data_IF_747395156795
#
_entry.id   IF_747395156795
#
_cell.length_a   1.000
_cell.length_b   1.000
_cell.length_c   1.000
_cell.angle_alpha   90.00
_cell.angle_beta   90.00
_cell.angle_gamma   90.00
#
_symmetry.space_group_name_H-M   'P 1'
#
loop_
_entity.id
_entity.type
_entity.pdbx_description
1 polymer ?
#
# COMPACT_ATOMS: atom_id res chain seq x y z
N UNK A 1 12.77 -35.56 6.05
CA UNK A 1 12.53 -34.72 4.54
C UNK A 1 11.51 -33.86 5.16
N UNK A 2 10.39 -34.12 5.82
CA UNK A 2 9.60 -33.12 6.11
C UNK A 2 10.20 -32.30 6.82
N UNK A 3 10.90 -32.19 7.81
CA UNK A 3 11.29 -31.48 8.83
C UNK A 3 12.32 -30.55 8.34
N UNK A 4 13.48 -30.71 6.70
CA UNK A 4 14.09 -30.13 6.42
C UNK A 4 13.56 -29.50 5.08
N UNK A 5 12.01 -29.79 4.26
CA UNK A 5 11.16 -28.85 3.46
C UNK A 5 11.01 -27.93 4.08
N UNK A 6 10.20 -27.76 5.58
CA UNK A 6 9.55 -27.44 6.71
C UNK A 6 10.40 -26.04 6.51
N UNK A 7 11.75 -25.99 7.04
CA UNK A 7 13.02 -25.13 7.20
C UNK A 7 13.46 -24.38 6.03
N UNK A 8 13.58 -25.27 4.74
CA UNK A 8 13.32 -24.30 3.44
C UNK A 8 12.82 -23.34 3.08
N UNK A 9 11.36 -23.89 3.31
CA UNK A 9 9.97 -23.13 3.33
C UNK A 9 10.02 -21.80 3.70
N UNK A 10 10.71 -21.69 5.59
CA UNK A 10 10.35 -21.10 5.91
C UNK A 10 11.68 -20.11 5.77
N UNK A 11 13.28 -20.36 5.40
CA UNK A 11 14.01 -19.63 5.37
C UNK A 11 14.02 -18.95 3.92
N UNK A 12 13.50 -19.26 2.61
CA UNK A 12 12.65 -18.85 1.81
C UNK A 12 11.79 -17.98 2.11
N UNK A 13 10.80 -18.15 2.59
CA UNK A 13 9.84 -17.22 2.81
C UNK A 13 10.23 -15.61 3.48
N UNK A 14 10.84 -15.95 4.55
CA UNK A 14 11.83 -15.14 5.31
C UNK A 14 12.59 -14.31 4.20
N UNK A 15 13.59 -14.56 3.30
CA UNK A 15 14.36 -13.90 2.47
C UNK A 15 13.39 -13.53 1.38
N UNK A 16 12.62 -13.84 0.96
CA UNK A 16 11.70 -13.36 -0.18
C UNK A 16 10.49 -12.38 0.28
N UNK A 17 10.62 -12.06 1.69
CA UNK A 17 9.56 -10.96 2.04
C UNK A 17 10.81 -9.91 2.38
N UNK A 18 11.92 -10.26 3.13
CA UNK A 18 13.73 -9.49 3.37
C UNK A 18 14.00 -8.35 2.00
N UNK A 19 13.73 -9.47 0.80
CA UNK A 19 14.00 -8.63 -0.75
C UNK A 19 13.02 -7.87 -0.82
N UNK A 20 11.83 -8.13 -0.82
CA UNK A 20 10.65 -7.66 -1.38
C UNK A 20 10.90 -6.11 0.16
N UNK A 21 11.16 -5.90 1.11
CA UNK A 21 11.04 -4.97 1.59
C UNK A 21 12.04 -3.94 1.32
N UNK A 22 12.83 -4.21 0.87
CA UNK A 22 14.35 -3.60 0.39
C UNK A 22 13.96 -3.05 -1.16
N UNK A 23 13.33 -3.43 -2.09
CA UNK A 23 12.49 -2.89 -3.06
C UNK A 23 11.47 -1.92 -2.85
N UNK A 24 10.47 -2.23 -1.84
CA UNK A 24 9.34 -1.52 -1.65
C UNK A 24 10.20 -0.17 -0.84
N UNK A 25 11.13 -0.12 0.18
CA UNK A 25 12.42 1.34 0.05
C UNK A 25 12.23 1.95 -0.75
N UNK A 26 12.52 2.00 -1.90
CA UNK A 26 12.49 2.06 -3.47
C UNK A 26 11.38 3.77 -3.66
N UNK A 27 10.36 3.23 -3.26
CA UNK A 27 9.15 3.59 -3.48
C UNK A 27 9.17 4.67 -2.82
N UNK A 28 9.57 4.91 -1.64
CA UNK A 28 9.98 6.22 -0.69
C UNK A 28 10.97 7.14 -0.40
N UNK A 29 12.17 6.44 -1.19
CA UNK A 29 13.16 7.25 -2.16
C UNK A 29 12.98 7.77 -3.61
N UNK A 30 11.94 7.24 -3.99
CA UNK A 30 11.39 7.39 -5.32
C UNK A 30 9.84 8.99 -4.53
N UNK A 31 9.12 8.72 -3.68
CA UNK A 31 8.28 9.86 -3.08
C UNK A 31 9.20 11.31 -2.83
N UNK A 32 10.66 10.89 -2.28
CA UNK A 32 11.11 11.94 -1.92
C UNK A 32 11.76 12.56 -3.26
N UNK A 33 12.37 12.37 -4.17
CA UNK A 33 13.30 12.71 -5.08
C UNK A 33 11.88 13.33 -6.18
N UNK A 34 10.49 12.70 -6.57
CA UNK A 34 9.52 13.18 -7.32
C UNK A 34 8.84 14.46 -6.58
N UNK A 35 8.83 14.23 -5.69
CA UNK A 35 8.17 15.77 -4.35
C UNK A 35 9.31 16.82 -4.44
N UNK A 36 10.59 16.67 -4.21
CA UNK A 36 11.13 17.44 -4.32
C UNK A 36 11.42 17.89 -5.68
N UNK A 37 11.79 16.87 -6.66
CA UNK A 37 11.38 17.94 -7.77
C UNK A 37 10.21 18.52 -8.64
N UNK A 38 8.89 18.26 -8.20
CA UNK A 38 7.86 18.94 -8.31
C UNK A 38 7.52 19.93 -7.76
N UNK A 39 8.47 19.98 -6.58
CA UNK A 39 8.06 21.46 -5.39
C UNK A 39 9.36 22.59 -6.09
N UNK A 40 8.72 24.21 -6.17
CA UNK A 40 9.52 25.31 -6.11
C UNK A 40 10.59 25.42 -5.12
N UNK A 41 12.20 25.50 -5.82
CA UNK A 41 13.01 25.69 -5.13
C UNK A 41 12.99 26.15 -3.71
N UNK A 42 12.94 26.67 -3.42
CA UNK A 42 12.35 27.66 -1.99
C UNK A 42 11.66 26.77 -0.81
N UNK A 43 11.23 25.56 -1.59
CA UNK A 43 10.54 24.61 -0.71
C UNK A 43 10.96 23.36 -1.08
N UNK A 44 12.22 23.32 -1.39
CA UNK A 44 12.95 21.50 -1.63
C UNK A 44 13.44 21.50 -0.36
N UNK A 45 14.18 21.96 0.70
CA UNK A 45 14.60 21.42 1.51
C UNK A 45 13.32 20.97 3.27
N UNK A 46 11.99 22.09 2.92
CA UNK A 46 11.04 21.80 3.25
C UNK A 46 10.55 20.35 2.96
N UNK A 47 10.18 20.08 1.50
CA UNK A 47 9.84 18.92 1.12
C UNK A 47 10.51 17.77 1.52
N UNK A 48 12.24 17.80 1.38
CA UNK A 48 13.05 16.64 1.84
C UNK A 48 12.84 16.25 3.29
N UNK A 49 12.47 17.33 4.01
CA UNK A 49 12.59 17.60 5.20
C UNK A 49 11.56 16.61 6.06
N UNK A 50 10.27 16.91 5.12
CA UNK A 50 9.05 16.69 5.42
C UNK A 50 8.96 14.69 5.22
N UNK A 51 9.46 14.27 3.81
CA UNK A 51 9.62 12.92 3.17
C UNK A 51 10.38 12.21 4.46
N UNK A 52 11.89 12.61 4.73
CA UNK A 52 12.86 12.07 6.03
C UNK A 52 12.16 11.94 7.21
N UNK A 53 11.25 12.87 7.80
CA UNK A 53 11.12 12.50 9.02
C UNK A 53 9.65 11.52 9.25
N UNK A 54 9.05 11.37 7.94
CA UNK A 54 7.56 10.71 7.56
C UNK A 54 8.04 9.65 8.36
N UNK A 55 9.45 8.82 7.79
CA UNK A 55 9.80 7.25 8.25
C UNK A 55 9.93 7.24 9.80
N UNK A 56 10.84 7.43 10.23
CA UNK A 56 10.81 7.69 11.92
C UNK A 56 9.49 7.68 12.29
N UNK A 57 8.49 8.74 12.47
CA UNK A 57 7.79 9.08 13.11
C UNK A 57 6.31 7.79 12.74
N UNK A 58 6.07 7.58 11.49
CA UNK A 58 5.44 6.13 11.26
C UNK A 58 5.50 5.00 11.96
N UNK A 59 7.40 4.94 11.58
CA UNK A 59 7.36 3.61 12.24
C UNK A 59 7.59 3.41 13.66
N UNK A 60 8.17 4.48 14.73
CA UNK A 60 7.83 4.22 16.10
C UNK A 60 6.40 4.34 16.43
N UNK A 61 5.45 4.92 15.47
CA UNK A 61 3.88 4.98 15.91
C UNK A 61 3.49 3.55 15.52
N UNK A 62 4.06 2.89 14.39
CA UNK A 62 3.43 2.01 13.58
C UNK A 62 4.01 0.96 14.87
N UNK A 63 4.75 0.62 14.67
CA UNK A 63 5.25 -0.59 16.52
C UNK A 63 3.97 0.12 17.68
N UNK A 64 3.68 0.89 17.73
CA UNK A 64 4.00 1.37 19.41
C UNK A 64 2.33 0.75 19.14
N UNK A 65 1.44 1.43 17.88
CA UNK A 65 0.29 0.79 17.81
C UNK A 65 -0.66 0.89 16.67
N UNK A 66 0.33 0.73 16.01
CA UNK A 66 -0.42 0.65 14.11
C UNK A 66 -0.32 -1.00 13.96
N UNK A 67 0.26 -1.42 14.26
CA UNK A 67 0.69 -3.32 14.25
C UNK A 67 -0.58 -3.34 14.70
N UNK A 68 -0.91 -3.24 16.37
CA UNK A 68 -1.90 -3.51 16.98
C UNK A 68 -3.19 -3.31 16.26
N UNK A 69 -3.36 -2.16 15.98
CA UNK A 69 -4.48 -1.74 15.28
C UNK A 69 -4.98 -2.61 14.04
N UNK A 70 -4.09 -2.63 13.15
CA UNK A 70 -4.08 -3.30 12.36
C UNK A 70 -4.96 -5.19 12.78
N UNK A 71 -4.24 -5.76 13.74
CA UNK A 71 -5.05 -7.01 14.81
C UNK A 71 -6.35 -6.89 15.19
N UNK A 72 -6.18 -5.92 15.43
CA UNK A 72 -7.58 -5.33 16.44
C UNK A 72 -9.26 -5.00 15.85
N UNK A 73 -9.17 -4.55 14.74
CA UNK A 73 -10.33 -4.31 14.39
C UNK A 73 -10.81 -5.01 12.94
N UNK A 74 -10.73 -6.18 12.98
CA UNK A 74 -10.98 -6.61 11.35
C UNK A 74 -12.61 -6.83 11.26
N UNK A 75 -12.86 -7.00 12.71
CA UNK A 75 -14.54 -7.08 12.38
C UNK A 75 -15.03 -5.83 12.36
N UNK A 76 -14.43 -4.53 12.23
CA UNK A 76 -15.38 -3.55 11.84
C UNK A 76 -15.72 -2.92 13.36
N UNK A 77 -16.30 -1.47 13.19
CA UNK A 77 -16.49 -0.91 14.50
C UNK A 77 -18.26 -1.24 15.16
N UNK A 78 -18.28 -2.61 15.21
CA UNK A 78 -19.45 -3.32 16.11
C UNK A 78 -20.54 -3.26 15.01
N UNK A 79 -19.88 -2.91 13.72
CA UNK A 79 -21.83 -3.03 13.11
C UNK A 79 -21.33 -4.45 12.08
N UNK A 80 -20.35 -5.48 12.18
CA UNK A 80 -20.53 -6.49 11.78
C UNK A 80 -21.36 -7.64 12.69
N UNK A 81 -21.24 -7.73 13.93
CA UNK A 81 -21.76 -8.92 14.56
C UNK A 81 -23.74 -8.59 14.30
N UNK A 82 -23.90 -7.34 13.85
CA UNK A 82 -25.67 -7.33 13.67
C UNK A 82 -25.59 -7.64 12.57
N UNK A 83 -24.87 -7.60 11.17
CA UNK A 83 -25.16 -8.02 10.28
C UNK A 83 -24.69 -9.44 10.00
N UNK A 84 -24.32 -10.08 10.72
CA UNK A 84 -23.98 -11.59 10.56
C UNK A 84 -25.34 -12.66 11.12
N UNK A 85 -25.81 -13.36 10.15
CA UNK A 85 -27.27 -14.47 10.75
C UNK A 85 -25.92 -15.20 10.90
N UNK A 86 -26.42 -16.44 11.81
CA UNK A 86 -26.04 -17.62 12.53
C UNK A 86 -25.59 -18.73 11.44
N UNK A 87 -26.04 -18.35 9.90
CA UNK A 87 -26.01 -18.96 8.76
C UNK A 87 -24.30 -18.55 8.13
N UNK A 88 -23.90 -17.30 8.19
CA UNK A 88 -22.82 -16.95 7.84
C UNK A 88 -21.42 -17.17 8.95
N UNK A 89 -21.98 -18.10 9.94
CA UNK A 89 -21.39 -18.01 11.23
C UNK A 89 -19.78 -19.00 10.85
N UNK A 90 -19.32 -18.61 9.75
CA UNK A 90 -17.35 -18.95 9.81
C UNK A 90 -16.90 -18.08 10.54
N UNK A 91 -17.90 -16.94 10.24
CA UNK A 91 -16.64 -15.78 11.68
C UNK A 91 -17.82 -16.12 13.06
N UNK A 92 -17.79 -17.38 13.78
CA UNK A 92 -17.54 -17.11 15.07
C UNK A 92 -16.54 -15.69 15.71
N UNK A 93 -17.59 -14.62 15.50
CA UNK A 93 -16.94 -13.40 16.96
C UNK A 93 -16.82 -14.65 17.93
N UNK A 94 -15.90 -15.41 18.46
CA UNK A 94 -15.91 -15.64 19.96
C UNK A 94 -16.09 -14.34 20.80
N UNK A 95 -16.91 -14.45 21.37
CA UNK A 95 -17.13 -13.33 22.28
C UNK A 95 -15.91 -13.43 22.90
N UNK A 96 -15.33 -14.32 23.39
CA UNK A 96 -13.76 -14.65 23.96
C UNK A 96 -12.51 -14.19 22.68
N UNK A 97 -13.36 -13.69 21.45
CA UNK A 97 -12.10 -13.40 21.11
C UNK A 97 -11.94 -11.93 21.14
N UNK A 98 -12.70 -10.96 20.94
CA UNK A 98 -12.87 -9.25 21.12
C UNK A 98 -12.29 -9.53 22.49
N UNK A 99 -12.76 -10.47 23.08
CA UNK A 99 -12.56 -9.83 25.37
C UNK A 99 -10.68 -10.35 24.98
N UNK A 100 -10.39 -11.45 24.41
CA UNK A 100 -8.91 -12.07 24.50
C UNK A 100 -8.01 -10.58 23.59
N UNK A 101 -8.13 -10.15 22.62
CA UNK A 101 -7.79 -9.14 22.17
C UNK A 101 -7.66 -7.59 22.74
N UNK A 102 -8.28 -7.52 23.90
CA UNK A 102 -8.71 -6.51 24.77
C UNK A 102 -7.58 -6.29 25.89
N UNK A 103 -7.38 -7.57 26.69
CA UNK A 103 -7.14 -8.42 27.56
C UNK A 103 -5.49 -8.57 27.24
N UNK A 104 -5.00 -8.38 25.80
CA UNK A 104 -3.74 -8.58 25.92
C UNK A 104 -3.18 -9.47 24.76
N UNK A 105 -3.18 -9.37 24.15
CA UNK A 105 -2.04 -10.28 23.58
C UNK A 105 -1.02 -9.20 23.00
N UNK A 106 0.15 -9.28 24.07
CA UNK A 106 1.15 -8.55 24.18
C UNK A 106 1.62 -9.06 22.79
N UNK A 107 1.74 -10.65 22.36
CA UNK A 107 1.86 -10.93 20.69
C UNK A 107 1.56 -10.30 19.85
N UNK A 108 0.47 -9.62 19.80
CA UNK A 108 -0.26 -8.32 18.35
C UNK A 108 0.28 -7.11 19.07
N UNK A 109 0.84 -6.73 20.26
CA UNK A 109 1.49 -5.62 20.18
C UNK A 109 2.69 -5.28 20.20
N UNK A 110 3.61 -6.55 19.84
CA UNK A 110 4.99 -6.21 19.28
C UNK A 110 5.08 -7.11 18.43
N UNK A 111 5.84 -7.35 17.42
CA UNK A 111 6.43 -8.29 16.82
C UNK A 111 7.19 -9.17 17.29
N UNK A 112 6.24 -10.76 17.01
CA UNK A 112 6.99 -11.89 17.40
C UNK A 112 8.04 -12.10 16.76
N UNK A 113 9.43 -11.98 17.22
CA UNK A 113 10.47 -12.41 16.94
C UNK A 113 11.27 -13.54 16.91
N UNK A 114 10.40 -14.47 18.00
CA UNK A 114 10.27 -15.83 17.92
C UNK A 114 9.85 -16.79 16.86
N UNK A 115 9.29 -16.00 15.78
CA UNK A 115 8.87 -16.29 14.51
C UNK A 115 9.53 -15.53 13.12
N UNK A 116 10.24 -16.29 12.54
CA UNK A 116 11.15 -16.01 11.28
C UNK A 116 10.23 -14.97 10.44
N UNK A 117 9.21 -15.22 10.45
CA UNK A 117 8.74 -14.35 9.06
C UNK A 117 7.35 -13.15 9.83
N UNK A 118 7.26 -12.88 10.60
CA UNK A 118 6.43 -12.24 11.81
C UNK A 118 7.27 -10.98 11.53
N UNK A 119 8.58 -10.81 11.46
CA UNK A 119 9.26 -9.54 11.57
C UNK A 119 9.69 -8.88 10.25
N UNK A 120 9.37 -9.49 9.43
CA UNK A 120 9.47 -9.40 7.86
C UNK A 120 8.54 -8.94 7.49
N UNK A 121 7.58 -9.60 7.50
CA UNK A 121 5.87 -8.95 7.35
C UNK A 121 5.34 -7.99 8.10
N UNK A 122 6.11 -8.04 9.26
CA UNK A 122 5.72 -6.41 10.19
C UNK A 122 6.26 -5.44 9.32
N UNK A 123 7.60 -5.57 8.71
CA UNK A 123 8.51 -4.55 8.06
C UNK A 123 7.57 -4.14 6.16
N UNK A 124 7.06 -5.48 5.70
CA UNK A 124 6.53 -5.00 4.48
C UNK A 124 5.31 -4.18 5.05
N UNK A 125 4.18 -4.06 5.80
CA UNK A 125 3.58 -3.64 6.72
C UNK A 125 3.70 -2.37 6.94
N UNK A 126 4.65 -1.99 7.57
CA UNK A 126 4.99 -0.94 7.44
C UNK A 126 5.45 0.24 6.27
N UNK A 127 5.96 -0.76 5.59
CA UNK A 127 6.53 0.20 4.10
C UNK A 127 4.93 0.58 3.31
N UNK A 128 4.37 -0.01 3.75
CA UNK A 128 2.75 0.10 2.88
C UNK A 128 1.93 1.36 3.84
N UNK A 129 2.36 1.13 4.77
CA UNK A 129 1.37 2.50 5.79
C UNK A 129 2.79 3.84 5.83
N UNK A 130 3.97 3.51 5.15
CA UNK A 130 4.63 4.94 5.01
C UNK A 130 4.18 5.43 3.69
N UNK A 131 4.02 4.29 2.67
CA UNK A 131 3.28 4.85 1.06
C UNK A 131 2.18 5.44 1.06
N UNK A 132 0.85 5.11 1.93
CA UNK A 132 -0.16 5.59 2.27
C UNK A 132 0.26 6.92 2.99
N UNK A 133 0.73 7.01 3.62
CA UNK A 133 1.20 8.88 4.35
C UNK A 133 2.02 9.68 3.13
N UNK A 134 2.71 8.93 2.34
CA UNK A 134 3.72 9.29 1.04
C UNK A 134 2.61 10.07 0.04
N UNK A 135 1.55 9.33 -0.18
CA UNK A 135 1.03 10.04 -1.45
C UNK A 135 -0.10 11.10 -0.81
N UNK A 136 -0.53 11.62 0.79
CA UNK A 136 -0.92 12.47 1.16
C UNK A 136 -0.11 13.58 1.09
N UNK A 137 1.76 13.28 1.45
CA UNK A 137 2.52 13.98 1.48
C UNK A 137 2.42 14.86 -0.42
N UNK A 138 2.57 14.53 -1.28
CA UNK A 138 2.78 14.73 -2.48
C UNK A 138 1.21 15.58 -2.81
N UNK A 139 0.24 15.29 -2.34
CA UNK A 139 -1.00 15.91 -2.37
C UNK A 139 -0.81 17.21 -2.03
N UNK A 140 -0.46 17.80 -0.93
CA UNK A 140 0.01 18.87 0.23
C UNK A 140 1.24 19.32 -0.19
N UNK A 141 1.87 19.49 -0.96
CA UNK A 141 3.17 20.21 -1.69
C UNK A 141 3.05 21.68 -1.85
N UNK A 142 3.88 22.16 -0.80
CA UNK A 142 4.12 23.63 -0.50
C UNK A 142 3.11 23.96 0.50
N UNK A 143 2.00 23.27 1.04
CA UNK A 143 1.04 24.02 1.49
C UNK A 143 0.76 23.42 2.96
N UNK A 144 1.49 22.91 3.53
CA UNK A 144 1.93 22.67 4.93
C UNK A 144 2.91 22.49 5.75
N UNK A 145 2.88 23.16 7.04
CA UNK A 145 4.44 22.93 7.77
C UNK A 145 4.46 21.40 8.10
N UNK A 146 6.09 20.76 8.42
CA UNK A 146 6.88 19.92 8.91
C UNK A 146 5.66 19.37 10.27
N UNK A 147 6.01 20.10 11.29
CA UNK A 147 5.24 19.61 11.90
C UNK A 147 4.07 19.09 12.22
N UNK A 148 2.90 19.70 11.00
CA UNK A 148 1.09 19.46 11.33
C UNK A 148 1.07 18.60 10.29
N UNK A 149 2.38 18.14 8.84
CA UNK A 149 2.44 17.02 8.28
C UNK A 149 2.76 15.99 9.01
N UNK A 150 3.78 16.16 10.29
CA UNK A 150 4.07 14.96 10.87
C UNK A 150 2.51 14.03 11.88
N UNK A 151 2.25 15.22 12.15
CA UNK A 151 0.75 14.93 12.85
C UNK A 151 -0.35 13.90 11.74
N UNK A 152 -0.48 14.43 10.42
CA UNK A 152 -1.29 13.69 9.79
C UNK A 152 -0.41 12.34 9.10
N UNK A 153 1.01 12.31 9.32
CA UNK A 153 1.42 11.22 8.75
C UNK A 153 1.26 9.83 10.16
N UNK A 154 1.60 10.41 10.96
CA UNK A 154 1.09 9.30 11.87
C UNK A 154 -0.84 9.05 12.38
N UNK A 155 -1.32 10.07 12.26
CA UNK A 155 -2.75 9.89 11.74
C UNK A 155 -3.02 8.91 10.63
N UNK A 156 -2.55 9.00 9.23
CA UNK A 156 -2.71 8.70 8.56
C UNK A 156 -2.09 7.02 8.80
N UNK A 157 -1.08 7.30 8.80
CA UNK A 157 0.06 5.73 8.03
C UNK A 157 -0.29 4.68 9.40
N UNK A 158 -0.16 4.84 10.47
CA UNK A 158 -0.38 4.03 12.04
C UNK A 158 -1.63 4.14 12.32
N UNK A 159 -3.01 5.01 12.03
CA UNK A 159 -4.18 4.50 12.24
C UNK A 159 -4.99 4.35 11.52
N UNK A 160 -5.23 5.38 10.62
CA UNK A 160 -6.44 5.08 9.52
C UNK A 160 -6.13 4.62 8.60
N UNK A 161 -5.48 3.89 7.66
CA UNK A 161 -4.47 2.81 7.43
C UNK A 161 -4.78 1.69 7.97
N UNK A 162 -4.02 1.75 8.96
CA UNK A 162 -4.34 0.46 9.99
C UNK A 162 -5.78 -0.02 9.91
N UNK A 163 -6.38 0.82 10.29
CA UNK A 163 -8.07 0.26 10.40
C UNK A 163 -8.48 -0.23 9.04
N UNK A 164 -8.30 0.61 8.01
CA UNK A 164 -8.40 0.14 6.52
C UNK A 164 -8.23 -1.03 6.21
N UNK A 165 -7.00 -1.19 6.85
CA UNK A 165 -6.23 -2.50 6.36
C UNK A 165 -6.26 -3.73 6.77
N UNK A 166 -7.12 -3.47 8.24
CA UNK A 166 -7.69 -4.35 8.81
C UNK A 166 -9.27 -4.73 8.48
N UNK A 167 -9.92 -3.89 7.78
CA UNK A 167 -10.85 -3.95 7.44
C UNK A 167 -11.03 -4.84 6.03
N UNK A 168 -9.98 -4.44 5.14
CA UNK A 168 -9.89 -4.40 3.53
C UNK A 168 -8.82 -6.16 3.50
N UNK A 169 -8.14 -6.20 4.25
CA UNK A 169 -6.66 -6.97 3.76
C UNK A 169 -6.71 -8.34 5.23
N UNK A 170 -7.10 -8.08 6.28
CA UNK A 170 -7.35 -8.94 7.41
C UNK A 170 -7.54 -10.21 6.77
N UNK A 171 -7.78 -11.48 6.67
CA UNK A 171 -8.28 -12.80 7.07
C UNK A 171 -9.54 -12.63 7.18
N UNK A 172 -9.85 -11.71 8.61
CA UNK A 172 -11.13 -11.50 9.48
C UNK A 172 -11.98 -10.22 9.29
N UNK A 173 -10.86 -9.67 8.23
CA UNK A 173 -11.62 -8.28 7.86
C UNK A 173 -13.17 -7.98 6.92
N UNK A 174 -13.75 -7.53 7.69
CA UNK A 174 -15.31 -7.69 7.49
C UNK A 174 -15.86 -7.18 6.28
N UNK A 175 -15.07 -6.22 5.63
CA UNK A 175 -15.30 -5.93 3.75
C UNK A 175 -14.96 -7.39 3.08
N UNK A 176 -13.92 -7.84 3.16
CA UNK A 176 -13.60 -9.36 3.20
C UNK A 176 -15.19 -10.41 2.74
N UNK A 177 -15.48 -10.43 4.07
CA UNK A 177 -15.98 -11.31 4.75
C UNK A 177 -17.54 -11.17 4.34
N UNK A 178 -18.11 -9.88 4.53
CA UNK A 178 -19.71 -10.07 4.25
C UNK A 178 -19.55 -8.98 2.67
N UNK A 179 -18.49 -8.13 2.28
CA UNK A 179 -18.54 -7.87 0.71
C UNK A 179 -18.15 -8.20 -0.30
N UNK A 180 -17.24 -9.25 -0.18
CA UNK A 180 -16.23 -9.68 -0.67
C UNK A 180 -15.16 -9.39 -1.55
N UNK A 181 -15.04 -8.13 -0.88
CA UNK A 181 -14.26 -7.49 -1.28
C UNK A 181 -12.93 -7.92 -1.38
N UNK A 182 -11.80 -7.51 -2.91
CA UNK A 182 -11.34 -8.21 -3.52
C UNK A 182 -10.16 -6.67 -3.68
N UNK A 183 -9.13 -6.70 -3.22
CA UNK A 183 -8.01 -5.53 -3.23
C UNK A 183 -6.99 -6.08 -3.52
N UNK A 184 -6.38 -7.58 -3.70
CA UNK A 184 -4.97 -8.03 -3.56
C UNK A 184 -3.76 -7.07 -3.49
N UNK A 185 -3.63 -6.14 -4.22
CA UNK A 185 -2.42 -5.04 -4.04
C UNK A 185 -2.51 -3.47 -4.11
N UNK A 186 -3.93 -3.45 -3.18
CA UNK A 186 -3.80 -1.90 -2.45
C UNK A 186 -4.33 -0.71 -3.45
N UNK A 187 -5.40 -0.79 -4.64
CA UNK A 187 -5.75 -0.12 -5.17
C UNK A 187 -6.77 0.99 -4.38
N UNK A 188 -7.35 0.25 -3.33
CA UNK A 188 -7.97 0.34 -2.37
C UNK A 188 -7.37 0.83 -0.76
N UNK A 189 -7.14 -0.14 -0.46
CA UNK A 189 -6.62 -0.39 1.00
C UNK A 189 -5.72 0.92 1.43
N UNK A 190 -4.59 1.01 0.06
CA UNK A 190 -3.91 1.82 0.54
C UNK A 190 -3.92 3.45 -0.83
N UNK A 191 -3.90 3.61 -2.01
CA UNK A 191 -4.37 4.48 -2.44
C UNK A 191 -6.06 5.27 -2.40
N UNK A 192 -7.10 4.52 -2.77
CA UNK A 192 -7.86 5.61 -2.52
C UNK A 192 -8.45 6.00 -1.22
N UNK A 193 -7.97 4.65 -0.09
CA UNK A 193 -7.48 5.90 1.77
C UNK A 193 -7.04 7.34 1.42
N UNK A 194 -5.34 6.65 0.71
CA UNK A 194 -4.58 7.71 0.50
C UNK A 194 -5.32 9.31 -0.21
N UNK A 195 -5.84 8.68 -0.99
CA UNK A 195 -6.62 9.79 -2.32
C UNK A 195 -7.70 10.20 -1.53
N UNK A 196 -8.76 9.71 -0.30
CA UNK A 196 -9.77 10.59 0.12
C UNK A 196 -9.38 11.62 1.03
N UNK A 197 -7.77 10.66 2.00
CA UNK A 197 -7.66 11.80 2.83
C UNK A 197 -6.58 13.01 2.70
N UNK A 198 -6.08 12.82 1.33
CA UNK A 198 -5.70 13.91 0.16
C UNK A 198 -6.67 14.89 0.12
N UNK A 199 -7.68 14.73 -0.31
CA UNK A 199 -8.77 15.35 -1.01
C UNK A 199 -9.27 15.71 0.17
N UNK A 200 -9.82 14.99 1.13
CA UNK A 200 -10.01 16.34 2.64
C UNK A 200 -9.05 17.21 2.85
N UNK A 201 -8.24 17.24 3.36
CA UNK A 201 -6.86 18.09 3.70
C UNK A 201 -7.11 18.92 2.45
N UNK A 202 -6.77 18.75 1.49
CA UNK A 202 -6.82 20.24 0.32
C UNK A 202 -8.08 21.04 0.31
N UNK A 203 -9.10 20.28 0.26
CA UNK A 203 -10.04 20.79 0.75
C UNK A 203 -10.21 21.97 1.59
N UNK A 204 -9.57 21.76 2.86
CA UNK A 204 -8.88 22.83 3.70
C UNK A 204 -7.75 23.86 3.62
N UNK A 205 -7.02 23.26 2.93
CA UNK A 205 -5.64 23.67 2.80
C UNK A 205 -5.78 24.90 1.57
N UNK A 206 -6.75 24.68 0.51
CA UNK A 206 -6.83 25.25 -0.91
C UNK A 206 -5.58 24.98 -2.05
N UNK A 207 -5.70 25.80 -2.65
CA UNK A 207 -4.72 26.17 -3.83
C UNK A 207 -3.47 26.51 -3.09
N UNK A 208 -2.20 26.19 -3.93
CA UNK A 208 -0.68 26.25 -3.55
C UNK A 208 -0.76 27.96 -3.66
N UNK A 209 0.19 28.52 -3.04
CA UNK A 209 -0.15 30.10 -3.21
C UNK A 209 0.83 30.48 -4.55
N UNK A 210 0.08 31.39 -5.38
CA UNK A 210 0.67 31.70 -6.37
C UNK A 210 0.19 31.09 -7.85
N UNK A 211 -0.62 30.29 -7.67
CA UNK A 211 -1.68 29.19 -8.01
C UNK A 211 -2.56 30.30 -9.09
N UNK A 212 -3.32 31.03 -8.77
CA UNK A 212 -4.29 31.87 -9.12
C UNK A 212 -3.75 32.98 -8.97
N UNK A 213 -4.15 34.13 -10.19
CA UNK A 213 -3.53 35.44 -10.41
C UNK A 213 -4.51 36.39 -9.27
N UNK A 214 -4.56 37.35 -9.13
CA UNK A 214 -5.62 38.38 -8.85
C UNK A 214 -6.74 38.33 -9.64
N UNK A 215 -6.66 38.21 -10.88
CA UNK A 215 -8.01 38.13 -11.67
C UNK A 215 -8.74 36.41 -11.29
N UNK A 216 -8.15 35.81 -11.25
CA UNK A 216 -8.80 34.22 -10.87
C UNK A 216 -8.28 33.17 -11.72
N UNK A 217 -7.23 33.64 -13.31
CA UNK A 217 -6.86 32.97 -13.66
C UNK A 217 -5.36 31.72 -13.25
N UNK A 218 -5.68 30.75 -13.59
CA UNK A 218 -5.07 29.53 -13.25
C UNK A 218 -3.54 29.89 -13.31
N UNK A 219 -2.50 29.80 -12.71
CA UNK A 219 -1.21 29.93 -13.02
C UNK A 219 -0.44 28.55 -13.33
N UNK A 220 0.59 28.24 -14.43
CA UNK A 220 1.08 27.01 -14.28
C UNK A 220 1.92 26.99 -13.48
N UNK A 221 2.35 25.77 -12.53
CA UNK A 221 2.89 25.97 -12.16
C UNK A 221 4.09 24.39 -11.98
N UNK A 222 4.67 24.50 -13.22
CA UNK A 222 5.58 23.13 -13.72
C UNK A 222 6.19 22.51 -12.74
N UNK A 223 6.95 21.26 -12.34
CA UNK A 223 8.14 20.74 -11.85
C UNK A 223 9.21 21.81 -12.26
N UNK A 224 9.96 21.95 -10.79
CA UNK A 224 11.07 22.75 -10.79
C UNK A 224 12.03 21.94 -11.71
N UNK A 225 12.63 20.79 -11.10
CA UNK A 225 13.21 19.91 -11.50
C UNK A 225 13.10 18.28 -12.25
N UNK A 226 12.55 18.39 -13.99
CA UNK A 226 12.15 17.04 -14.59
C UNK A 226 13.13 16.02 -14.31
N UNK A 227 14.27 16.06 -14.39
CA UNK A 227 15.06 14.72 -13.81
C UNK A 227 14.88 14.04 -12.62
N UNK A 228 15.14 14.96 -11.35
CA UNK A 228 14.15 14.55 -10.08
C UNK A 228 12.85 14.05 -10.08
N UNK A 229 11.90 14.63 -11.00
CA UNK A 229 10.75 14.13 -11.10
C UNK A 229 10.91 12.31 -12.13
N UNK A 230 11.59 12.43 -13.07
CA UNK A 230 11.31 11.43 -13.99
C UNK A 230 12.35 10.38 -12.96
N UNK A 231 13.47 10.22 -12.66
CA UNK A 231 14.11 9.44 -11.98
C UNK A 231 13.17 8.85 -10.93
N UNK A 232 12.49 9.94 -9.97
CA UNK A 232 11.89 9.45 -8.61
C UNK A 232 10.71 8.83 -9.08
N UNK A 233 10.19 8.70 -9.90
CA UNK A 233 9.13 7.84 -10.84
C UNK A 233 9.65 6.46 -10.99
N UNK A 234 10.57 6.29 -11.87
CA UNK A 234 11.31 5.04 -12.24
C UNK A 234 11.59 4.10 -11.16
N UNK A 235 12.22 5.21 -9.82
CA UNK A 235 12.22 4.35 -8.25
C UNK A 235 10.91 3.58 -8.28
N UNK A 236 10.15 4.75 -8.05
CA UNK A 236 8.81 4.32 -7.86
C UNK A 236 8.25 2.74 -8.20
N UNK A 237 8.27 3.09 -9.75
CA UNK A 237 7.83 1.72 -10.60
C UNK A 237 8.96 0.68 -10.31
N UNK A 238 10.00 0.66 -10.07
CA UNK A 238 10.75 -0.37 -9.63
C UNK A 238 10.65 -1.00 -8.43
N UNK A 239 10.05 0.00 -7.13
CA UNK A 239 9.55 -0.43 -5.91
C UNK A 239 8.32 -0.95 -5.96
N UNK A 240 7.84 -0.68 -6.87
CA UNK A 240 6.14 -1.07 -6.85
C UNK A 240 6.09 -3.33 -7.13
N UNK A 241 7.58 -3.71 -7.35
CA UNK A 241 8.16 -4.91 -7.98
C UNK A 241 7.71 -5.38 -6.31
N UNK A 242 8.28 -4.65 -5.48
CA UNK A 242 8.30 -5.37 -4.01
C UNK A 242 7.37 -4.74 -3.51
N UNK A 243 6.46 -3.94 -3.80
CA UNK A 243 4.96 -4.00 -3.42
C UNK A 243 3.96 -5.11 -3.67
N UNK A 244 4.17 -5.37 -5.13
CA UNK A 244 3.04 -6.77 -5.43
C UNK A 244 4.22 -7.81 -4.99
N UNK A 245 4.98 -7.69 -4.78
CA UNK A 245 5.95 -9.58 -4.15
C UNK A 245 5.14 -9.16 -2.31
N UNK A 246 5.05 -8.16 -1.84
CA UNK A 246 4.81 -8.38 -0.69
C UNK A 246 3.44 -8.30 -0.58
N UNK A 247 2.63 -8.62 -1.20
CA UNK A 247 1.22 -8.76 -1.65
C UNK A 247 0.78 -10.15 -1.50
N UNK A 248 1.97 -10.76 -1.81
CA UNK A 248 1.92 -12.31 -2.10
C UNK A 248 2.64 -13.13 -1.13
N UNK A 249 2.06 -14.56 -0.81
CA UNK A 249 2.86 -15.70 0.02
C UNK A 249 3.79 -16.70 -0.95
N UNK A 250 4.39 -16.94 -1.11
CA UNK A 250 5.17 -17.77 -1.48
C UNK A 250 4.45 -19.48 -0.95
N UNK A 251 4.39 -20.41 -1.46
CA UNK A 251 3.69 -21.46 -0.97
C UNK A 251 4.33 -22.92 -1.85
N UNK A 252 4.38 -23.73 -1.26
CA UNK A 252 5.11 -25.04 -1.66
C UNK A 252 4.51 -26.28 -1.71
N UNK A 253 2.85 -25.93 -0.83
CA UNK A 253 2.31 -27.48 -0.37
C UNK A 253 0.92 -26.19 -0.74
N UNK A 254 0.52 -26.37 -2.33
CA UNK A 254 -1.62 -25.86 -1.88
C UNK A 254 -2.01 -27.57 -2.32
N UNK A 255 -2.43 -27.85 -0.78
CA UNK A 255 -2.95 -29.01 -0.64
C UNK A 255 -4.57 -29.78 -1.80
N UNK A 256 -4.77 -31.09 -1.70
CA UNK A 256 -5.54 -31.23 -3.01
C UNK A 256 -6.98 -30.04 -2.98
N UNK A 257 -6.98 -29.89 -1.64
CA UNK A 257 -7.90 -28.79 -1.91
C UNK A 257 -8.13 -27.67 -2.78
N UNK A 258 -6.90 -27.67 -3.62
CA UNK A 258 -6.83 -26.44 -4.17
C UNK A 258 -6.75 -26.94 -6.39
N UNK A 259 -7.61 -28.15 -5.86
CA UNK A 259 -7.45 -29.06 -7.49
C UNK A 259 -6.04 -29.28 -7.80
N UNK A 260 -4.89 -29.39 -7.21
CA UNK A 260 -3.39 -28.91 -7.54
C UNK A 260 -2.07 -30.65 -7.53
N UNK A 261 -3.21 -31.63 -7.17
CA UNK A 261 -2.81 -32.54 -7.19
C UNK A 261 -2.07 -33.19 -8.65
N UNK A 262 -0.87 -33.11 -8.64
CA UNK A 262 0.33 -32.99 -9.51
C UNK A 262 0.40 -31.77 -10.69
N UNK A 263 -0.12 -31.19 -10.90
CA UNK A 263 0.32 -29.37 -11.65
C UNK A 263 0.58 -28.34 -10.42
N UNK A 264 2.35 -28.26 -11.00
CA UNK A 264 2.48 -26.86 -10.14
C UNK A 264 2.12 -25.44 -11.12
N UNK A 265 0.87 -25.28 -11.47
CA UNK A 265 0.92 -23.89 -12.07
C UNK A 265 0.80 -22.83 -10.94
N UNK A 266 0.96 -22.90 -9.64
CA UNK A 266 1.11 -21.93 -9.10
C UNK A 266 1.89 -21.46 -8.10
N UNK A 267 2.41 -20.65 -8.24
CA UNK A 267 3.83 -20.62 -7.28
C UNK A 267 3.54 -19.69 -6.12
N UNK A 268 2.91 -18.96 -5.67
CA UNK A 268 2.31 -17.85 -4.94
C UNK A 268 0.68 -18.04 -4.63
N UNK A 269 0.16 -18.05 -3.83
CA UNK A 269 -0.86 -17.32 -3.47
C UNK A 269 -0.59 -15.25 -2.69
N UNK A 270 -1.47 -14.61 -3.36
CA UNK A 270 -2.12 -13.30 -2.70
C UNK A 270 -2.51 -13.35 -1.29
N UNK A 271 -2.78 -11.95 -0.64
CA UNK A 271 -2.89 -11.92 0.59
C UNK A 271 -4.52 -12.39 1.00
N UNK A 272 -4.79 -13.05 -0.21
CA UNK A 272 -6.45 -13.29 0.69
C UNK A 272 -6.51 -15.10 0.42
N UNK A 273 -4.57 -15.72 0.01
CA UNK A 273 -4.66 -17.06 -0.16
C UNK A 273 -5.19 -17.21 -0.81
N UNK A 274 -5.35 -16.31 -2.44
CA UNK A 274 -6.26 -17.00 -3.43
C UNK A 274 -4.79 -17.67 -4.02
N UNK A 275 -4.56 -18.92 -5.05
CA UNK A 275 -3.13 -19.42 -5.95
C UNK A 275 -3.66 -18.08 -6.90
N UNK A 276 -1.79 -17.95 -7.50
CA UNK A 276 -1.65 -16.56 -8.36
C UNK A 276 -0.01 -17.25 -8.61
N UNK A 277 0.20 -16.29 -10.01
CA UNK A 277 1.21 -16.30 -10.18
C UNK A 277 2.21 -15.15 -10.28
N UNK A 278 3.31 -15.02 -9.90
CA UNK A 278 4.24 -14.31 -10.71
C UNK A 278 4.36 -13.71 -12.19
N UNK A 279 4.73 -14.26 -12.91
CA UNK A 279 4.48 -14.16 -14.47
C UNK A 279 2.67 -13.40 -14.89
N UNK A 280 2.22 -14.13 -14.09
CA UNK A 280 0.61 -13.20 -14.46
C UNK A 280 0.76 -11.81 -13.83
N UNK A 281 1.11 -11.79 -12.80
CA UNK A 281 1.31 -10.91 -11.94
C UNK A 281 2.11 -9.38 -12.57
N UNK A 282 3.38 -10.03 -12.99
CA UNK A 282 4.57 -9.75 -13.52
C UNK A 282 3.76 -8.73 -15.49
N UNK A 283 2.77 -9.74 -16.11
CA UNK A 283 2.39 -9.21 -17.15
C UNK A 283 1.70 -7.96 -17.12
N UNK A 284 0.76 -8.49 -16.25
CA UNK A 284 -0.40 -6.91 -15.61
C UNK A 284 0.07 -5.87 -15.76
N UNK A 285 1.13 -5.59 -14.25
CA UNK A 285 1.57 -4.59 -13.93
C UNK A 285 2.57 -4.05 -15.23
N UNK A 286 2.88 -4.64 -15.71
CA UNK A 286 3.59 -4.11 -17.45
C UNK A 286 2.86 -3.17 -18.48
N UNK A 287 1.75 -4.26 -18.33
CA UNK A 287 0.28 -4.00 -19.20
C UNK A 287 -0.40 -2.38 -18.61
N UNK A 288 -0.40 -2.29 -17.86
CA UNK A 288 -1.00 -1.66 -16.58
C UNK A 288 -0.18 -0.09 -16.94
N UNK A 289 1.18 -0.32 -16.34
CA UNK A 289 1.95 0.90 -16.43
C UNK A 289 2.07 0.95 -18.42
N UNK A 290 2.13 0.63 -18.98
CA UNK A 290 2.33 0.98 -20.01
C UNK A 290 0.88 1.81 -20.95
N UNK A 291 -0.21 0.85 -20.53
CA UNK A 291 -1.45 1.68 -20.80
C UNK A 291 -1.81 2.88 -20.00
N UNK A 292 -0.99 3.43 -19.12
CA UNK A 292 -1.05 4.27 -18.42
C UNK A 292 -0.02 5.52 -18.92
N UNK A 293 1.13 5.47 -19.30
CA UNK A 293 1.87 5.75 -20.30
C UNK A 293 1.22 6.53 -21.47
N UNK A 294 0.49 5.43 -22.04
CA UNK A 294 0.31 5.75 -23.15
C UNK A 294 -1.06 6.69 -22.99
N UNK A 295 -1.75 6.60 -22.54
CA UNK A 295 -2.93 7.63 -22.05
C UNK A 295 -2.99 8.75 -21.47
N UNK A 296 -2.03 9.14 -20.88
CA UNK A 296 -1.15 9.88 -20.04
C UNK A 296 -0.23 11.30 -21.25
N UNK A 297 0.24 10.14 -22.38
CA UNK A 297 1.12 10.72 -23.33
C UNK A 297 -0.26 11.54 -24.40
N UNK A 298 -0.79 10.56 -24.59
CA UNK A 298 -2.20 11.17 -25.73
C UNK A 298 -3.16 12.74 -24.68
N UNK A 299 -3.49 12.60 -24.22
CA UNK A 299 -3.95 13.21 -22.82
C UNK A 299 -3.77 14.41 -22.77
N UNK A 300 -2.07 14.52 -22.16
CA UNK A 300 -1.51 15.39 -21.59
C UNK A 300 -0.51 16.42 -22.73
N UNK A 301 -1.33 15.93 -24.53
CA UNK A 301 -0.56 16.38 -25.74
C UNK A 301 1.00 16.26 -25.18
N UNK A 302 1.63 15.37 -24.74
CA UNK A 302 3.15 14.99 -24.73
C UNK A 302 3.95 15.60 -23.56
N UNK A 303 3.48 16.15 -22.41
CA UNK A 303 3.63 17.23 -21.35
C UNK A 303 4.22 15.68 -20.68
N UNK A 304 5.31 16.08 -20.09
CA UNK A 304 6.22 14.77 -19.72
C UNK A 304 6.09 14.72 -18.63
N UNK A 305 5.58 15.57 -17.43
CA UNK A 305 5.04 15.13 -15.98
C UNK A 305 3.96 14.48 -15.71
N UNK A 306 2.90 14.88 -16.79
CA UNK A 306 1.95 14.03 -16.75
C UNK A 306 1.83 12.67 -17.27
N UNK A 307 2.53 13.08 -18.36
CA UNK A 307 2.55 11.60 -19.05
C UNK A 307 3.23 10.50 -17.86
N UNK A 308 4.43 11.07 -17.66
CA UNK A 308 4.92 10.15 -16.30
C UNK A 308 4.23 9.86 -15.18
N UNK A 309 3.36 10.42 -14.99
CA UNK A 309 2.58 10.60 -13.60
C UNK A 309 1.75 9.93 -13.57
N UNK A 310 1.30 9.49 -15.09
CA UNK A 310 -0.12 8.64 -15.90
C UNK A 310 0.39 7.13 -15.64
N UNK A 311 1.72 7.36 -15.66
CA UNK A 311 2.36 5.69 -14.95
C UNK A 311 1.82 4.61 -14.07
N UNK A 312 2.07 5.44 -13.35
CA UNK A 312 2.07 5.05 -11.59
C UNK A 312 0.25 5.40 -11.67
N UNK A 313 -0.93 6.27 -12.07
CA UNK A 313 -1.86 6.12 -12.26
C UNK A 313 -2.70 4.96 -12.99
N UNK A 314 -2.29 4.34 -13.92
CA UNK A 314 -2.01 2.93 -14.54
C UNK A 314 -2.01 1.68 -13.68
N UNK A 315 -0.62 1.63 -12.98
CA UNK A 315 -0.62 0.74 -11.82
C UNK A 315 -1.74 0.53 -11.14
N UNK A 316 -2.00 1.82 -10.36
CA UNK A 316 -2.73 2.00 -9.13
C UNK A 316 -4.16 1.35 -9.88
N UNK A 317 -4.69 1.87 -11.03
CA UNK A 317 -5.85 1.24 -11.66
C UNK A 317 -5.92 -0.19 -11.46
N UNK A 318 -4.96 -0.85 -12.00
CA UNK A 318 -5.13 -2.28 -11.92
C UNK A 318 -4.26 -3.41 -11.13
N UNK A 319 -4.10 -2.50 -9.82
CA UNK A 319 -3.82 -3.33 -8.66
C UNK A 319 -4.77 -3.47 -7.80
N UNK A 320 -6.07 -3.46 -7.99
CA UNK A 320 -7.38 -4.32 -7.39
C UNK A 320 -7.02 -5.52 -7.31
N UNK A 321 -7.32 -6.00 -8.99
CA UNK A 321 -7.36 -7.25 -9.41
C UNK A 321 -6.27 -7.72 -10.43
N UNK A 322 -4.63 -7.33 -10.19
CA UNK A 322 -3.49 -8.22 -11.00
C UNK A 322 -3.52 -9.47 -11.07
N UNK A 323 -4.31 -9.83 -9.93
CA UNK A 323 -3.79 -11.45 -10.00
C UNK A 323 -5.30 -12.13 -10.68
N UNK A 324 -6.52 -11.47 -11.07
CA UNK A 324 -7.49 -12.16 -11.52
C UNK A 324 -8.19 -11.50 -13.07
N UNK A 325 -7.34 -10.26 -13.46
CA UNK A 325 -7.58 -9.85 -14.60
C UNK A 325 -6.48 -10.53 -16.34
N UNK A 326 -7.00 -10.83 -17.00
CA UNK A 326 -6.25 -11.25 -18.50
C UNK A 326 -5.76 -9.38 -18.93
N UNK A 327 -4.33 -9.33 -19.46
CA UNK A 327 -3.38 -8.60 -19.62
C UNK A 327 -4.40 -7.56 -20.48
N UNK A 328 -4.98 -7.78 -21.80
CA UNK A 328 -5.43 -7.38 -22.22
C UNK A 328 -6.88 -6.58 -21.98
N UNK A 329 -7.36 -6.45 -21.01
CA UNK A 329 -8.57 -6.33 -20.32
C UNK A 329 -7.94 -4.69 -19.90
N UNK A 330 -6.16 -4.35 -19.59
CA UNK A 330 -5.74 -3.17 -18.80
C UNK A 330 -5.68 -2.34 -19.92
N UNK A 331 -5.22 -2.92 -21.19
CA UNK A 331 -5.27 -1.75 -21.95
C UNK A 331 -6.25 -0.48 -22.63
#
# INVERSE_FOLDING_TARGET
>A
MTDQLGALTTIFTEFYYWVTVVLMFLIHVGFCMYEVGASRYKHHQHTLMKNTMLIPLVTVTWFLFGWWIYWAFPTGPGIAPSIMNESTALITVDSTFSAKWYLANTEYMAVNLGDHISGVFWAAFLLFSWTAASIVSGAIIERITTFAFGILAIAIGSVFWSIDASWGWHFDGWMLKILGYHDAYASGVIHAIAGGFALGVLMVLGPRIGKFASNGEPRNIGPRNPWLVTIGLFLIYTGFWGFYAACNVPIYDLGPEYGMEGVTFWTATNIYLTPTTLSGITMNFLMSLSGGLLAGYVIAKGDPFWTYSSGLAGIICASAGNDLYLSLIHI
#
